data_IF_384194915007
#
_entry.id   IF_384194915007
#
_cell.length_a   1.000
_cell.length_b   1.000
_cell.length_c   1.000
_cell.angle_alpha   90.00
_cell.angle_beta   90.00
_cell.angle_gamma   90.00
#
_symmetry.space_group_name_H-M   'P 1'
#
loop_
_entity.id
_entity.type
_entity.pdbx_description
1 polymer ?
#
# COMPACT_ATOMS: atom_id res chain seq x y z
N UNK A 1 -25.95 4.51 7.69
CA UNK A 1 -24.78 3.42 7.17
C UNK A 1 -23.13 4.45 7.29
N UNK A 2 -22.24 4.15 7.74
CA UNK A 2 -21.11 5.38 7.75
C UNK A 2 -20.49 5.04 6.72
N UNK A 3 -20.28 6.37 6.22
CA UNK A 3 -19.23 6.29 4.65
C UNK A 3 -18.22 7.21 5.29
N UNK A 4 -16.68 6.32 5.01
CA UNK A 4 -15.96 6.90 5.94
C UNK A 4 -15.54 8.18 4.89
N UNK A 5 -14.92 8.24 3.92
CA UNK A 5 -14.84 9.43 2.81
C UNK A 5 -15.52 9.41 1.37
N UNK A 6 -16.26 9.92 1.54
CA UNK A 6 -17.23 10.23 0.09
C UNK A 6 -16.59 11.31 -1.00
N UNK A 7 -16.76 10.96 -2.25
CA UNK A 7 -16.19 11.44 -3.54
C UNK A 7 -16.51 13.48 -3.36
N UNK A 8 -17.97 13.39 -2.32
CA UNK A 8 -18.48 14.50 -2.26
C UNK A 8 -17.68 15.49 -0.76
N UNK A 9 -17.11 14.72 -0.23
CA UNK A 9 -16.57 14.96 0.96
C UNK A 9 -15.19 15.95 0.10
N UNK A 10 -14.39 15.41 -0.81
CA UNK A 10 -13.20 15.87 -1.35
C UNK A 10 -13.13 17.18 -2.07
N UNK A 11 -12.96 18.23 -1.40
CA UNK A 11 -12.93 19.53 -2.62
C UNK A 11 -11.11 20.02 -1.91
N UNK A 12 -10.38 20.23 -3.16
CA UNK A 12 -9.08 20.77 -3.60
C UNK A 12 -9.53 22.04 -4.24
N UNK A 13 -8.76 23.40 -3.63
CA UNK A 13 -8.44 24.31 -4.25
C UNK A 13 -7.88 24.05 -5.67
N UNK A 14 -8.60 25.11 -6.17
CA UNK A 14 -8.37 25.00 -7.98
C UNK A 14 -8.72 24.11 -8.73
N UNK A 15 -9.35 22.57 -8.34
CA UNK A 15 -9.43 21.71 -9.38
C UNK A 15 -10.62 21.22 -9.08
N UNK A 16 -11.47 20.44 -10.31
CA UNK A 16 -12.98 20.42 -9.81
C UNK A 16 -12.96 18.85 -10.02
N UNK A 17 -13.53 18.46 -9.28
CA UNK A 17 -14.08 17.38 -9.12
C UNK A 17 -15.13 16.27 -10.24
N UNK A 18 -16.21 15.54 -10.35
CA UNK A 18 -15.95 14.30 -9.16
C UNK A 18 -14.32 13.54 -9.18
N UNK A 19 -13.41 13.50 -8.22
CA UNK A 19 -12.34 12.35 -8.21
C UNK A 19 -12.75 10.87 -7.77
N UNK A 20 -11.76 10.31 -8.44
CA UNK A 20 -11.36 8.82 -7.87
C UNK A 20 -10.41 9.14 -6.54
N UNK A 21 -11.33 7.82 -5.55
CA UNK A 21 -10.69 7.59 -4.55
C UNK A 21 -10.47 6.30 -4.49
N UNK A 22 -9.09 5.81 -4.48
CA UNK A 22 -9.18 4.49 -4.12
C UNK A 22 -8.26 3.77 -3.19
N UNK A 23 -8.11 2.63 -3.18
CA UNK A 23 -7.47 2.30 -1.95
C UNK A 23 -6.82 2.21 -1.07
N UNK A 24 -8.24 3.10 -0.48
CA UNK A 24 -8.13 3.46 1.47
C UNK A 24 -7.00 2.74 2.27
N UNK A 25 -6.05 3.13 2.45
CA UNK A 25 -5.29 2.84 3.57
C UNK A 25 -5.36 3.27 4.94
N UNK A 26 -5.35 2.57 6.22
CA UNK A 26 -5.54 3.11 7.73
C UNK A 26 -4.76 2.79 8.30
N UNK A 27 -3.99 3.90 8.66
CA UNK A 27 -2.94 3.35 10.25
C UNK A 27 -3.58 4.22 11.35
N UNK A 28 -3.63 3.61 13.01
CA UNK A 28 -3.57 4.75 14.00
C UNK A 28 -2.35 5.20 14.76
N UNK A 29 -2.46 6.36 14.11
CA UNK A 29 -1.22 7.38 14.99
C UNK A 29 -1.10 7.58 16.75
N UNK A 30 -0.34 6.77 17.19
CA UNK A 30 -0.26 6.93 18.15
C UNK A 30 0.20 8.75 18.83
N UNK A 31 0.40 9.56 17.72
CA UNK A 31 1.14 10.94 18.64
C UNK A 31 -0.22 12.08 18.32
N UNK A 32 -0.87 11.81 17.05
CA UNK A 32 -1.64 12.08 16.97
C UNK A 32 -3.20 11.77 17.61
N UNK A 33 -3.07 10.45 18.01
CA UNK A 33 -4.28 10.24 18.56
C UNK A 33 -5.63 9.77 17.76
N UNK A 34 -5.04 9.57 16.36
CA UNK A 34 -5.84 9.56 14.99
C UNK A 34 -5.59 8.49 14.49
N UNK A 35 -6.45 8.02 13.75
CA UNK A 35 -6.75 7.05 12.57
C UNK A 35 -6.60 7.89 10.80
N UNK A 36 -5.46 7.79 10.55
CA UNK A 36 -4.85 8.55 9.36
C UNK A 36 -4.64 7.19 8.23
N UNK A 37 -5.96 7.90 7.10
CA UNK A 37 -6.42 7.24 5.65
C UNK A 37 -5.06 8.27 4.72
N UNK A 38 -4.61 7.36 3.94
CA UNK A 38 -4.01 7.72 2.45
C UNK A 38 -5.04 6.78 1.42
N UNK A 39 -5.45 7.93 0.54
CA UNK A 39 -6.05 7.34 -0.80
C UNK A 39 -5.41 7.51 -1.52
N UNK A 40 -5.36 7.13 -3.09
CA UNK A 40 -5.14 7.57 -3.99
C UNK A 40 -6.05 8.12 -4.66
N UNK A 41 -5.72 9.92 -5.11
CA UNK A 41 -6.53 10.36 -5.52
C UNK A 41 -6.00 10.82 -6.79
N UNK A 42 -7.19 11.31 -7.59
CA UNK A 42 -6.88 11.40 -9.60
C UNK A 42 -8.35 11.89 -9.82
N UNK A 43 -7.97 12.55 -10.87
CA UNK A 43 -9.46 12.64 -12.21
C UNK A 43 -9.68 11.10 -12.81
N UNK A 44 -11.14 11.79 -13.13
CA UNK A 44 -11.47 10.74 -13.91
C UNK A 44 -10.62 10.11 -15.26
N UNK A 45 -10.07 10.97 -15.41
CA UNK A 45 -8.73 10.74 -16.78
C UNK A 45 -6.84 10.42 -16.02
N UNK A 46 -7.07 9.70 -14.59
CA UNK A 46 -6.15 9.27 -14.11
C UNK A 46 -4.65 10.16 -14.39
N UNK A 47 -4.93 11.80 -14.79
CA UNK A 47 -3.80 12.78 -14.97
C UNK A 47 -3.58 13.18 -13.93
N UNK A 48 -4.18 13.60 -12.79
CA UNK A 48 -4.06 14.12 -11.30
C UNK A 48 -3.12 13.59 -10.70
N UNK A 49 -3.14 11.87 -10.25
CA UNK A 49 -2.16 11.79 -9.98
C UNK A 49 -1.74 11.97 -8.17
N UNK A 50 -2.69 12.18 -7.50
CA UNK A 50 -2.01 12.87 -5.85
C UNK A 50 -2.61 11.80 -5.18
N UNK A 51 -2.16 11.84 -3.67
CA UNK A 51 -2.57 10.84 -2.59
C UNK A 51 -3.44 11.96 -1.67
N UNK A 52 -4.54 11.80 -1.21
CA UNK A 52 -4.89 12.42 -0.55
C UNK A 52 -5.31 11.76 0.95
N UNK A 53 -4.76 12.91 2.02
CA UNK A 53 -4.68 12.61 3.29
C UNK A 53 -5.85 12.94 4.71
N UNK A 54 -6.36 12.05 4.68
CA UNK A 54 -7.77 12.65 5.72
C UNK A 54 -7.12 11.50 7.33
N UNK A 55 -8.11 11.97 8.00
CA UNK A 55 -8.29 11.78 8.97
C UNK A 55 -8.98 11.58 10.64
N UNK A 56 -9.35 11.07 11.03
CA UNK A 56 -10.82 10.54 12.27
C UNK A 56 -10.27 10.15 13.62
N UNK A 57 -11.02 10.53 14.52
CA UNK A 57 -10.37 10.13 15.95
C UNK A 57 -11.04 8.75 16.07
N UNK A 58 -12.16 8.44 15.14
CA UNK A 58 -12.65 7.23 15.04
C UNK A 58 -12.50 6.34 14.12
N UNK A 59 -12.19 4.80 13.89
CA UNK A 59 -11.85 4.28 12.66
C UNK A 59 -12.77 4.02 11.63
N UNK A 60 -14.26 4.02 12.13
CA UNK A 60 -15.27 3.74 11.17
C UNK A 60 -15.89 5.11 10.81
N UNK A 61 -15.24 6.36 11.84
CA UNK A 61 -16.13 7.48 11.93
C UNK A 61 -16.03 8.27 10.64
N UNK A 62 -16.17 9.67 10.38
CA UNK A 62 -16.47 10.48 9.38
C UNK A 62 -14.85 11.22 9.33
N UNK A 63 -14.05 11.29 8.04
CA UNK A 63 -12.68 11.18 8.18
C UNK A 63 -12.74 12.94 7.29
N UNK A 64 -12.25 13.43 7.82
CA UNK A 64 -12.11 15.14 6.86
C UNK A 64 -10.70 14.86 6.46
N UNK A 65 -10.87 15.32 4.90
CA UNK A 65 -9.32 15.43 4.22
C UNK A 65 -9.01 16.92 4.63
N UNK A 66 -7.36 16.16 4.89
CA UNK A 66 -6.28 17.44 5.28
C UNK A 66 -5.82 17.94 4.36
N UNK A 67 -5.50 17.48 3.34
CA UNK A 67 -4.30 17.46 2.03
C UNK A 67 -4.23 16.73 1.26
N UNK A 68 -4.49 17.16 -0.18
CA UNK A 68 -3.86 16.38 -1.25
C UNK A 68 -1.97 16.78 -1.91
N UNK A 69 -1.31 15.98 -1.90
CA UNK A 69 -0.02 16.20 -2.40
C UNK A 69 0.74 14.93 -3.51
N UNK A 70 1.83 15.36 -4.00
CA UNK A 70 2.48 14.14 -4.76
C UNK A 70 3.39 14.10 -3.62
N UNK A 71 3.68 12.60 -3.38
CA UNK A 71 4.74 12.47 -2.01
C UNK A 71 5.85 12.29 -2.80
N UNK A 72 7.17 13.21 -2.04
CA UNK A 72 8.49 13.06 -2.73
C UNK A 72 8.31 13.91 -4.43
N UNK A 73 7.39 14.69 -4.53
CA UNK A 73 7.30 15.92 -5.38
C UNK A 73 6.82 14.77 -6.83
N UNK A 74 6.43 13.30 -6.41
CA UNK A 74 5.99 12.60 -7.89
C UNK A 74 5.09 12.21 -7.68
N UNK A 75 4.52 11.57 -9.15
CA UNK A 75 2.75 11.36 -9.41
C UNK A 75 2.94 9.98 -8.55
N UNK A 76 1.46 9.57 -7.89
CA UNK A 76 1.19 8.68 -6.97
C UNK A 76 -0.11 7.59 -7.75
N UNK A 77 -0.06 6.49 -8.11
CA UNK A 77 -1.25 6.00 -8.66
C UNK A 77 -1.22 4.66 -7.44
N UNK A 78 -1.41 3.29 -7.92
CA UNK A 78 -1.49 2.27 -6.88
C UNK A 78 -0.73 2.42 -5.53
N UNK A 79 -1.58 2.55 -4.39
CA UNK A 79 -0.78 2.66 -2.96
C UNK A 79 -1.31 2.00 -2.10
N UNK A 80 0.14 1.23 -1.26
CA UNK A 80 -0.23 0.85 0.14
C UNK A 80 0.06 1.52 1.20
N UNK A 81 0.33 0.60 2.51
CA UNK A 81 0.68 1.26 3.61
C UNK A 81 1.53 0.31 4.01
N UNK A 82 2.52 0.02 4.96
CA UNK A 82 3.01 -0.56 5.45
C UNK A 82 3.84 0.00 6.94
N UNK A 83 2.92 -1.00 8.24
CA UNK A 83 3.71 -0.12 9.42
C UNK A 83 4.96 -1.48 10.08
N UNK A 84 6.19 -0.69 10.31
CA UNK A 84 7.22 -1.74 10.61
C UNK A 84 6.70 -2.06 12.28
N UNK A 85 7.00 -3.20 12.52
CA UNK A 85 6.90 -3.57 14.08
C UNK A 85 7.47 -5.24 14.06
N UNK A 86 8.33 -5.63 13.32
CA UNK A 86 8.83 -6.96 13.16
C UNK A 86 9.88 -6.98 14.87
N UNK A 87 10.50 -5.61 15.12
CA UNK A 87 10.71 -5.36 16.60
C UNK A 87 10.12 -5.45 17.53
N UNK A 88 8.77 -5.44 17.77
CA UNK A 88 7.86 -5.40 18.85
C UNK A 88 7.41 -5.08 18.90
N UNK A 89 7.71 -3.69 18.45
CA UNK A 89 6.84 -2.37 18.47
C UNK A 89 7.02 -1.79 17.16
N UNK A 90 6.04 -0.39 17.16
CA UNK A 90 5.79 0.38 15.54
C UNK A 90 7.10 1.32 16.08
N UNK A 91 8.03 0.74 14.61
CA UNK A 91 9.17 1.18 14.64
C UNK A 91 9.08 2.82 13.76
N UNK A 92 8.43 2.64 12.61
CA UNK A 92 8.61 3.29 11.27
C UNK A 92 7.17 2.71 10.74
N UNK A 93 6.52 3.56 10.25
CA UNK A 93 5.52 3.75 9.16
C UNK A 93 6.19 3.98 6.94
N UNK A 94 5.99 3.06 6.60
CA UNK A 94 6.34 3.15 4.70
C UNK A 94 5.01 3.36 4.16
N UNK A 95 5.20 4.27 2.96
CA UNK A 95 4.24 4.22 2.05
C UNK A 95 4.93 3.82 0.79
N UNK A 96 4.03 2.74 0.39
CA UNK A 96 4.50 1.87 -0.89
C UNK A 96 3.27 2.20 -2.32
N UNK A 97 4.18 2.58 -3.13
CA UNK A 97 3.47 3.28 -4.47
C UNK A 97 3.85 3.07 -5.66
N UNK A 98 2.92 2.81 -7.00
CA UNK A 98 3.58 2.77 -8.39
C UNK A 98 3.67 4.54 -8.46
N UNK A 99 5.12 4.85 -8.91
CA UNK A 99 5.58 6.32 -8.91
C UNK A 99 5.48 6.34 -10.74
N UNK A 100 4.63 7.29 -10.60
CA UNK A 100 4.44 7.83 -12.46
C UNK A 100 4.01 6.77 -13.39
N UNK A 101 3.85 5.42 -12.46
CA UNK A 101 3.82 4.19 -13.49
C UNK A 101 4.90 3.70 -14.27
N UNK A 102 6.14 4.34 -13.64
CA UNK A 102 7.66 3.61 -14.02
C UNK A 102 8.24 2.92 -13.19
N UNK A 103 8.46 2.95 -11.85
CA UNK A 103 8.47 1.94 -10.47
C UNK A 103 8.20 2.23 -9.74
N UNK A 104 8.07 1.19 -8.49
CA UNK A 104 7.86 1.09 -7.42
C UNK A 104 8.69 1.89 -6.24
N UNK A 105 7.99 2.68 -5.60
CA UNK A 105 8.46 3.73 -4.49
C UNK A 105 8.25 3.15 -3.21
N UNK A 106 9.25 3.02 -2.34
CA UNK A 106 8.87 2.95 -1.03
C UNK A 106 9.28 4.27 -0.21
N UNK A 107 8.87 4.89 0.62
CA UNK A 107 8.84 6.49 1.07
C UNK A 107 8.22 6.08 2.55
N UNK A 108 9.81 6.49 3.54
CA UNK A 108 8.95 6.74 5.27
C UNK A 108 8.37 7.91 5.04
N UNK A 109 7.30 7.76 6.01
CA UNK A 109 6.48 7.98 6.48
C UNK A 109 7.03 9.44 7.74
N UNK A 110 6.51 10.42 7.53
CA UNK A 110 6.65 11.45 9.14
C UNK A 110 6.20 11.18 10.05
N UNK A 111 6.85 11.27 11.28
CA UNK A 111 6.36 10.98 13.37
C UNK A 111 4.24 10.77 13.12
N UNK A 112 4.19 12.27 12.24
CA UNK A 112 2.59 11.94 12.67
C UNK A 112 2.00 11.55 11.49
N UNK A 113 2.33 10.27 10.68
CA UNK A 113 2.15 10.03 9.21
C UNK A 113 1.37 10.61 8.53
N UNK A 114 1.73 11.98 8.60
CA UNK A 114 0.83 12.82 7.33
C UNK A 114 1.70 13.27 6.25
N UNK A 115 2.87 12.56 5.80
CA UNK A 115 3.65 13.33 4.99
C UNK A 115 4.84 12.20 4.91
N UNK A 116 5.69 12.62 3.64
CA UNK A 116 6.52 11.48 3.26
C UNK A 116 7.86 12.26 3.91
N UNK A 117 9.03 11.34 3.98
CA UNK A 117 10.60 11.80 4.26
C UNK A 117 11.07 11.58 3.37
N UNK A 118 11.02 11.38 2.04
CA UNK A 118 11.89 10.60 0.92
C UNK A 118 11.73 8.95 0.77
N UNK A 119 12.13 9.08 -0.13
CA UNK A 119 12.17 7.24 -0.78
C UNK A 119 13.58 6.78 -0.27
N UNK A 120 13.02 6.03 0.50
CA UNK A 120 14.05 4.88 1.19
C UNK A 120 14.56 3.63 0.62
N UNK A 121 14.01 3.18 -0.63
CA UNK A 121 13.95 2.42 -1.61
C UNK A 121 12.88 2.07 -2.98
N UNK A 122 13.21 1.64 -3.62
CA UNK A 122 12.61 1.49 -4.91
C UNK A 122 12.90 0.38 -5.77
N UNK A 123 11.96 -0.55 -6.90
CA UNK A 123 11.90 -1.33 -7.67
C UNK A 123 12.08 -0.98 -8.90
N UNK A 124 12.65 -1.15 -9.77
CA UNK A 124 12.73 -0.28 -11.24
C UNK A 124 12.20 -1.40 -12.31
N UNK A 125 10.79 -1.42 -11.64
CA UNK A 125 9.82 -2.14 -12.57
C UNK A 125 8.36 -1.63 -12.88
N UNK A 126 7.66 -1.55 -13.91
CA UNK A 126 6.33 -1.03 -13.88
C UNK A 126 5.32 -2.13 -13.98
N UNK A 127 4.83 -1.54 -11.92
CA UNK A 127 4.13 -2.57 -11.29
C UNK A 127 2.91 -1.86 -10.27
N UNK A 128 2.16 -2.12 -10.35
CA UNK A 128 0.81 -2.07 -9.18
C UNK A 128 0.85 -3.19 -8.30
N UNK A 129 -0.30 -2.58 -7.37
CA UNK A 129 -1.14 -3.63 -6.09
C UNK A 129 -0.37 -3.80 -5.28
N UNK A 130 0.81 -3.30 -4.15
CA UNK A 130 2.14 -3.67 -3.47
C UNK A 130 1.62 -4.12 -2.47
N UNK A 131 2.28 -4.76 -1.84
CA UNK A 131 2.02 -5.56 -0.36
C UNK A 131 3.68 -5.66 0.51
N UNK A 132 3.69 -5.08 1.07
CA UNK A 132 5.19 -5.31 2.22
C UNK A 132 4.84 -6.14 3.14
N UNK A 133 5.66 -7.13 3.61
CA UNK A 133 5.85 -7.28 4.29
C UNK A 133 6.89 -8.40 5.58
N UNK A 134 7.62 -8.80 6.56
CA UNK A 134 8.20 -8.89 7.32
C UNK A 134 8.49 -10.52 7.42
N UNK A 135 9.37 -11.24 7.05
CA UNK A 135 9.51 -12.67 8.15
C UNK A 135 11.42 -13.10 7.73
N UNK A 136 11.80 -14.11 8.68
CA UNK A 136 13.03 -14.53 8.64
C UNK A 136 14.40 -13.28 8.21
N UNK A 137 14.13 -12.30 9.01
CA UNK A 137 15.04 -10.98 8.84
C UNK A 137 15.07 -10.31 7.42
N UNK A 138 14.06 -10.86 6.51
CA UNK A 138 14.04 -9.85 5.64
C UNK A 138 12.57 -9.30 5.13
N UNK A 139 12.70 -8.41 4.33
CA UNK A 139 11.18 -7.87 3.99
C UNK A 139 10.93 -8.06 2.55
N UNK A 140 9.86 -8.77 2.11
CA UNK A 140 8.66 -9.10 1.30
C UNK A 140 7.99 -8.10 0.37
N UNK A 141 7.79 -8.01 -0.91
CA UNK A 141 6.65 -7.29 -1.48
C UNK A 141 6.23 -8.18 -2.46
N UNK A 142 4.85 -8.29 -2.33
CA UNK A 142 4.09 -8.97 -3.48
C UNK A 142 3.39 -7.59 -4.25
N UNK A 143 3.65 -7.95 -5.50
CA UNK A 143 3.11 -6.97 -6.49
C UNK A 143 3.04 -7.39 -7.88
N UNK A 144 1.92 -7.06 -8.59
CA UNK A 144 1.43 -7.53 -9.73
C UNK A 144 1.62 -6.44 -10.84
N UNK A 145 1.61 -7.60 -12.40
CA UNK A 145 2.12 -6.18 -13.54
C UNK A 145 0.74 -5.23 -13.17
N UNK A 146 1.03 -4.54 -14.46
CA UNK A 146 0.49 -3.44 -15.07
C UNK A 146 -0.98 -3.52 -16.20
N UNK A 147 -1.97 -4.67 -15.93
CA UNK A 147 -2.78 -5.26 -16.77
C UNK A 147 -4.28 -4.57 -16.94
N UNK A 148 -4.42 -3.35 -16.22
CA UNK A 148 -5.63 -2.91 -15.92
C UNK A 148 -6.57 -4.01 -15.05
N UNK A 149 -7.47 -3.88 -15.49
CA UNK A 149 -8.05 -4.77 -14.69
C UNK A 149 -8.20 -6.32 -14.91
N UNK A 150 -7.73 -6.81 -15.69
CA UNK A 150 -7.47 -7.87 -15.94
C UNK A 150 -6.14 -8.60 -14.40
N UNK A 151 -6.87 -10.20 -14.15
CA UNK A 151 -5.74 -10.23 -13.46
C UNK A 151 -4.74 -10.78 -13.67
N UNK A 152 -3.42 -10.48 -12.90
CA UNK A 152 -2.31 -11.03 -13.97
C UNK A 152 -1.29 -12.23 -12.36
N UNK A 153 -0.08 -12.65 -13.18
CA UNK A 153 0.80 -13.46 -11.98
C UNK A 153 1.39 -11.72 -11.18
N UNK A 154 1.25 -12.59 -10.13
CA UNK A 154 2.08 -11.67 -8.41
C UNK A 154 3.59 -11.93 -8.59
N UNK A 155 4.61 -11.73 -8.67
CA UNK A 155 6.03 -11.51 -8.53
C UNK A 155 5.93 -11.08 -7.08
N UNK A 156 7.08 -12.18 -6.20
CA UNK A 156 7.54 -11.69 -4.97
C UNK A 156 9.03 -11.03 -4.97
N UNK A 157 8.94 -10.14 -4.23
CA UNK A 157 10.44 -9.49 -4.13
C UNK A 157 10.97 -9.60 -2.79
N UNK A 158 12.22 -10.15 -2.74
CA UNK A 158 12.75 -9.81 -1.20
C UNK A 158 13.72 -8.75 -0.95
N UNK A 159 14.13 -8.05 -0.09
CA UNK A 159 14.86 -7.47 0.40
C UNK A 159 16.76 -8.09 0.56
N UNK A 160 18.04 -7.64 0.12
CA UNK A 160 18.82 -8.03 0.40
C UNK A 160 19.39 -7.88 1.82
N UNK A 161 18.86 -7.28 2.73
CA UNK A 161 19.09 -7.12 4.15
C UNK A 161 17.85 -6.98 4.88
N UNK A 162 18.25 -7.02 6.06
CA UNK A 162 16.93 -6.50 7.07
C UNK A 162 16.44 -5.31 7.22
N UNK A 163 16.48 -4.96 6.24
CA UNK A 163 16.13 -3.32 6.26
C UNK A 163 14.89 -2.33 4.97
N UNK A 164 14.13 -1.55 5.09
CA UNK A 164 13.21 -0.80 4.01
C UNK A 164 14.45 0.19 3.57
N UNK A 165 15.63 0.72 4.15
CA UNK A 165 16.36 1.81 3.88
C UNK A 165 17.38 1.39 2.83
N UNK A 166 18.04 1.91 1.74
CA UNK A 166 19.04 1.74 0.78
C UNK A 166 19.29 0.38 0.51
N UNK A 167 18.00 -0.41 0.22
CA UNK A 167 17.98 -1.85 0.44
C UNK A 167 17.80 -1.92 -1.43
N UNK A 168 18.15 -3.13 -2.25
CA UNK A 168 17.86 -3.79 -2.85
C UNK A 168 17.13 -4.94 -3.40
N UNK A 169 15.96 -4.75 -3.56
CA UNK A 169 14.56 -5.81 -3.63
C UNK A 169 15.00 -7.10 -5.33
N UNK A 170 15.22 -8.01 -4.82
CA UNK A 170 15.66 -9.61 -5.53
C UNK A 170 14.38 -10.03 -5.98
N UNK A 171 14.27 -10.00 -7.28
CA UNK A 171 13.13 -10.45 -7.84
C UNK A 171 13.07 -12.02 -7.33
N UNK A 172 11.77 -12.60 -6.91
CA UNK A 172 12.12 -14.22 -6.74
C UNK A 172 10.85 -14.98 -7.49
N UNK A 173 10.26 -14.12 -8.31
CA UNK A 173 8.99 -14.28 -9.42
C UNK A 173 7.81 -14.50 -9.16
N UNK A 174 7.16 -15.43 -10.15
CA UNK A 174 5.37 -15.87 -9.77
C UNK A 174 5.65 -17.04 -8.21
N UNK A 175 5.78 -16.64 -6.86
CA UNK A 175 5.38 -17.19 -6.20
C UNK A 175 3.97 -18.22 -6.31
N UNK A 176 3.02 -18.10 -6.64
CA UNK A 176 1.83 -18.37 -6.75
C UNK A 176 1.49 -19.14 -7.57
N UNK A 177 2.35 -19.89 -8.24
CA UNK A 177 2.31 -20.79 -9.85
C UNK A 177 1.09 -20.71 -10.35
N UNK A 178 0.70 -19.06 -10.37
CA UNK A 178 -0.62 -19.12 -10.92
C UNK A 178 -0.62 -18.00 -11.94
N UNK A 179 -1.15 -17.77 -13.27
CA UNK A 179 -0.88 -16.80 -14.13
C UNK A 179 -1.81 -15.46 -14.01
N UNK A 180 -2.86 -16.10 -13.21
CA UNK A 180 -3.67 -14.92 -12.57
C UNK A 180 -3.88 -14.72 -11.17
N UNK A 181 -2.99 -14.96 -10.35
CA UNK A 181 -3.14 -15.11 -8.87
C UNK A 181 -4.58 -15.43 -8.42
N UNK A 182 -4.92 -16.84 -8.73
CA UNK A 182 -6.68 -17.22 -8.34
C UNK A 182 -7.56 -16.41 -9.10
N UNK A 183 -7.40 -15.76 -9.84
CA UNK A 183 -8.48 -14.75 -10.73
C UNK A 183 -8.32 -13.30 -9.78
N UNK A 184 -7.52 -12.72 -9.08
CA UNK A 184 -7.07 -12.01 -8.14
C UNK A 184 -6.08 -10.81 -8.45
N UNK A 185 -6.66 -9.48 -8.02
CA UNK A 185 -5.37 -8.09 -8.18
C UNK A 185 -4.99 -8.09 -6.60
N UNK A 186 -3.30 -7.64 -6.45
CA UNK A 186 -3.50 -7.24 -4.98
C UNK A 186 -3.57 -6.30 -4.35
N UNK A 187 -4.32 -6.44 -3.65
CA UNK A 187 -4.94 -5.12 -2.89
C UNK A 187 -4.58 -4.51 -1.73
N UNK A 188 -4.69 -5.70 -0.48
CA UNK A 188 -4.12 -5.58 1.12
C UNK A 188 -3.84 -7.13 1.26
N UNK A 189 -2.59 -6.99 2.00
CA UNK A 189 -2.61 -8.06 3.11
C UNK A 189 -2.72 -8.09 4.28
N UNK A 190 -2.98 -9.55 4.68
CA UNK A 190 -3.87 -8.66 6.21
C UNK A 190 -3.30 -10.69 6.78
N UNK A 191 -2.35 -10.07 7.80
CA UNK A 191 -1.89 -11.58 9.11
C UNK A 191 -3.01 -11.87 9.48
N UNK A 192 -3.34 -12.99 9.52
CA UNK A 192 -3.79 -13.77 10.29
C UNK A 192 -3.22 -15.32 10.49
N UNK A 193 -2.44 -15.15 11.87
CA UNK A 193 -2.06 -16.35 12.14
C UNK A 193 -2.51 -17.37 12.74
N UNK A 194 -2.94 -18.36 12.03
CA UNK A 194 -3.05 -19.89 12.14
C UNK A 194 -1.84 -20.95 12.40
N UNK A 195 -1.11 -20.71 12.89
CA UNK A 195 0.14 -21.91 12.73
C UNK A 195 -1.02 -22.98 13.18
N UNK A 196 -0.84 -24.38 12.15
CA UNK A 196 -0.49 -25.48 11.79
C UNK A 196 0.47 -26.15 11.25
N UNK A 197 1.24 -27.54 12.39
CA UNK A 197 2.37 -27.95 11.06
C UNK A 197 3.22 -27.02 10.53
N UNK A 198 4.18 -26.24 11.07
CA UNK A 198 5.37 -25.38 10.39
C UNK A 198 4.79 -24.90 8.96
N UNK A 199 3.24 -24.67 8.90
CA UNK A 199 2.67 -24.00 7.60
C UNK A 199 2.55 -22.43 7.84
N UNK A 200 3.20 -21.62 7.53
CA UNK A 200 2.43 -20.02 7.56
C UNK A 200 1.77 -19.39 6.31
N UNK A 201 0.53 -18.86 7.08
CA UNK A 201 -0.77 -18.78 5.82
C UNK A 201 -0.93 -17.19 5.85
N UNK A 202 -0.90 -17.05 4.99
CA UNK A 202 -0.73 -15.08 4.28
C UNK A 202 -2.34 -14.96 3.67
N UNK A 203 -3.36 -14.18 4.27
CA UNK A 203 -4.12 -13.60 3.48
C UNK A 203 -4.24 -12.41 3.02
N UNK A 204 -4.37 -12.78 1.67
CA UNK A 204 -4.51 -11.68 0.75
C UNK A 204 -5.69 -10.79 0.42
N UNK A 205 -6.09 -10.07 0.85
CA UNK A 205 -7.68 -9.60 0.38
C UNK A 205 -7.34 -8.91 -1.12
N UNK A 206 -7.71 -9.47 -2.00
CA UNK A 206 -8.51 -8.60 -2.76
C UNK A 206 -9.60 -8.61 -3.38
N UNK A 207 -10.19 -7.99 -4.53
CA UNK A 207 -12.05 -8.08 -4.93
C UNK A 207 -12.39 -9.71 -5.22
N UNK A 208 -11.59 -10.78 -4.63
CA UNK A 208 -12.27 -12.14 -4.58
C UNK A 208 -11.35 -12.04 -3.63
N UNK A 209 -11.62 -12.98 -2.27
CA UNK A 209 -11.20 -13.44 -1.45
C UNK A 209 -10.34 -14.80 -1.56
N UNK A 210 -9.17 -14.33 -1.91
CA UNK A 210 -8.23 -15.78 -2.01
C UNK A 210 -7.01 -15.91 -1.38
N UNK A 211 -7.44 -17.30 -0.28
CA UNK A 211 -6.15 -17.71 0.67
C UNK A 211 -4.79 -18.21 -0.04
N UNK A 212 -3.83 -17.38 0.06
CA UNK A 212 -2.62 -18.12 -0.59
C UNK A 212 -1.56 -18.52 0.76
N UNK A 213 -1.74 -20.36 0.18
CA UNK A 213 -0.46 -20.76 1.54
C UNK A 213 0.90 -20.29 0.59
N UNK A 214 1.71 -19.44 1.62
CA UNK A 214 2.99 -19.70 0.98
C UNK A 214 4.15 -21.04 1.97
N UNK A 215 4.45 -21.89 1.61
CA UNK A 215 5.21 -22.71 1.94
C UNK A 215 6.36 -22.36 1.76
N UNK A 216 7.29 -22.25 2.50
CA UNK A 216 8.83 -22.40 2.51
C UNK A 216 9.34 -22.47 4.13
#
# INVERSE_FOLDING_TARGET
MGQVLGRQQVSIEGHLGPYVIERPKLLWNPLTECFVMWVHLDSNDYTYRYVGIAVSSVPNGVFTLLHAFRPDGIPSLDVNLYEDTHNGSVNSAYFVRSCNHQYVGISRLTDDYLNTMGLTSTINELREGHAIFHRNSNYYTMISHLTSWASNAVDLFITNADSLQNVKWISLGNSTHSDTTLNSLSRLLFFRFRQRNNQQVYFMFTCVIVGIILTY
#
